data_IF_524837246128
#
_entry.id   IF_524837246128
#
_cell.length_a   1.000
_cell.length_b   1.000
_cell.length_c   1.000
_cell.angle_alpha   90.00
_cell.angle_beta   90.00
_cell.angle_gamma   90.00
#
_symmetry.space_group_name_H-M   'P 1'
#
loop_
_entity.id
_entity.type
_entity.pdbx_description
1 polymer ?
#
# COMPACT_ATOMS: atom_id res chain seq x y z
N UNK A 1 -12.65 -24.27 -3.65
CA UNK A 1 -13.87 -23.24 -3.00
C UNK A 1 -13.93 -22.53 -4.15
N UNK A 2 -15.27 -21.77 -3.87
CA UNK A 2 -15.95 -20.75 -5.40
C UNK A 2 -15.75 -19.80 -4.27
N UNK A 3 -15.10 -18.48 -5.00
CA UNK A 3 -14.46 -17.16 -4.07
C UNK A 3 -15.17 -16.20 -5.42
N UNK A 4 -15.78 -15.24 -4.59
CA UNK A 4 -16.21 -14.33 -5.85
C UNK A 4 -15.17 -12.16 -4.82
N UNK A 5 -14.30 -12.04 -5.16
CA UNK A 5 -13.67 -10.99 -5.10
C UNK A 5 -13.50 -9.83 -6.01
N UNK A 6 -13.89 -8.60 -5.69
CA UNK A 6 -14.19 -7.41 -6.77
C UNK A 6 -12.45 -6.73 -6.58
N UNK A 7 -11.29 -7.27 -7.44
CA UNK A 7 -9.91 -6.67 -7.21
C UNK A 7 -9.96 -5.38 -8.47
N UNK A 8 -9.42 -4.41 -7.85
CA UNK A 8 -9.47 -3.02 -8.22
C UNK A 8 -10.66 -2.62 -8.95
N UNK A 9 -11.63 -2.64 -8.56
CA UNK A 9 -12.82 -2.23 -9.39
C UNK A 9 -13.58 -3.72 -9.65
N UNK A 10 -12.88 -4.14 -10.46
CA UNK A 10 -13.45 -5.95 -11.43
C UNK A 10 -13.23 -7.03 -10.61
N UNK A 11 -14.72 -7.64 -10.91
CA UNK A 11 -15.13 -8.66 -9.81
C UNK A 11 -14.78 -9.92 -10.46
N UNK A 12 -13.46 -10.63 -10.08
CA UNK A 12 -13.04 -11.92 -10.04
C UNK A 12 -13.53 -13.30 -9.46
N UNK A 13 -14.35 -13.89 -10.25
CA UNK A 13 -14.86 -14.99 -9.62
C UNK A 13 -14.45 -16.39 -10.23
N UNK A 14 -13.83 -17.42 -9.05
CA UNK A 14 -13.06 -18.42 -9.65
C UNK A 14 -13.25 -19.46 -8.56
N UNK A 15 -12.86 -20.68 -8.50
CA UNK A 15 -12.20 -21.64 -7.64
C UNK A 15 -10.87 -21.84 -7.02
N UNK A 16 -11.00 -21.54 -6.01
CA UNK A 16 -8.91 -21.72 -5.50
C UNK A 16 -8.93 -22.51 -4.57
N UNK A 17 -7.55 -23.11 -4.04
CA UNK A 17 -7.39 -23.88 -2.41
C UNK A 17 -7.53 -22.95 -1.45
N UNK A 18 -8.71 -23.76 -0.83
CA UNK A 18 -8.84 -23.27 0.85
C UNK A 18 -7.77 -22.32 1.46
N UNK A 19 -6.34 -22.78 1.40
CA UNK A 19 -5.37 -22.20 2.09
C UNK A 19 -4.50 -21.23 1.06
N UNK A 20 -4.93 -20.96 -0.23
CA UNK A 20 -4.61 -19.99 -0.92
C UNK A 20 -4.47 -18.64 -0.13
N UNK A 21 -2.82 -18.26 -0.46
CA UNK A 21 -2.82 -16.55 0.33
C UNK A 21 -3.39 -15.40 -0.59
N UNK A 22 -4.04 -14.27 -0.16
CA UNK A 22 -4.41 -13.42 -0.71
C UNK A 22 -3.26 -12.48 -1.70
N UNK A 23 -1.47 -12.62 -1.28
CA UNK A 23 -0.60 -12.14 -1.78
C UNK A 23 -0.74 -13.11 -3.13
N UNK A 24 -0.58 -14.09 -3.35
CA UNK A 24 -0.59 -15.35 -4.58
C UNK A 24 -1.63 -15.09 -5.33
N UNK A 25 -3.31 -14.82 -5.16
CA UNK A 25 -4.13 -14.28 -5.16
C UNK A 25 -3.91 -13.52 -6.64
N UNK A 26 -3.99 -12.20 -5.85
CA UNK A 26 -3.54 -10.89 -6.44
C UNK A 26 -2.63 -10.51 -7.30
N UNK A 27 -1.67 -11.42 -6.89
CA UNK A 27 -0.32 -11.30 -8.19
C UNK A 27 -0.84 -12.44 -9.34
N UNK A 28 -1.11 -13.39 -9.37
CA UNK A 28 -1.72 -14.25 -10.36
C UNK A 28 -2.77 -13.43 -10.97
N UNK A 29 -3.74 -12.57 -10.71
CA UNK A 29 -4.33 -11.42 -11.66
C UNK A 29 -3.55 -10.37 -12.08
N UNK A 30 -2.64 -10.39 -12.03
CA UNK A 30 -1.74 -9.17 -12.70
C UNK A 30 -1.07 -8.01 -11.34
N UNK A 31 -1.85 -8.10 -10.11
CA UNK A 31 -1.01 -7.16 -9.21
C UNK A 31 0.34 -7.16 -9.08
N UNK A 32 0.94 -6.76 -9.80
CA UNK A 32 2.86 -7.49 -9.36
C UNK A 32 3.12 -6.43 -8.70
N UNK A 33 2.74 -5.05 -8.02
CA UNK A 33 2.82 -4.15 -7.42
C UNK A 33 2.98 -4.91 -5.82
N UNK A 34 2.63 -5.30 -5.42
CA UNK A 34 2.09 -6.26 -4.60
C UNK A 34 3.06 -7.56 -4.37
N UNK A 35 4.30 -7.11 -3.28
CA UNK A 35 5.38 -8.28 -2.92
C UNK A 35 5.53 -8.78 -2.19
N UNK A 36 6.44 -10.07 -2.51
CA UNK A 36 6.60 -10.42 -1.28
C UNK A 36 8.50 -10.16 -0.11
N UNK A 37 9.01 -9.80 0.37
CA UNK A 37 9.54 -9.55 0.70
C UNK A 37 9.95 -10.02 2.00
N UNK A 38 9.66 -10.70 2.78
CA UNK A 38 9.76 -11.56 3.95
C UNK A 38 8.83 -12.98 4.05
N UNK A 39 9.47 -13.72 4.85
CA UNK A 39 8.37 -14.93 5.66
C UNK A 39 7.35 -15.03 6.79
N UNK A 40 8.16 -13.52 7.50
CA UNK A 40 7.34 -12.90 8.89
C UNK A 40 6.17 -12.22 8.83
N UNK A 41 5.94 -12.01 7.83
CA UNK A 41 4.87 -10.57 7.81
C UNK A 41 4.86 -9.78 8.81
N UNK A 42 6.45 -9.13 8.72
CA UNK A 42 6.74 -7.89 9.03
C UNK A 42 7.40 -6.70 8.28
N UNK A 43 7.62 -7.13 7.02
CA UNK A 43 7.72 -5.85 6.05
C UNK A 43 6.97 -4.71 5.30
N UNK A 44 6.19 -5.08 5.28
CA UNK A 44 4.85 -4.28 4.64
C UNK A 44 4.64 -4.07 3.40
N UNK A 45 5.64 -4.90 2.47
CA UNK A 45 5.56 -5.06 1.02
C UNK A 45 4.83 -5.14 0.43
N UNK A 46 3.85 -6.21 1.41
CA UNK A 46 2.70 -6.84 0.53
C UNK A 46 1.08 -6.40 0.54
N UNK A 47 1.39 -5.06 1.14
CA UNK A 47 -0.02 -4.49 2.04
C UNK A 47 -0.79 -3.78 0.57
N UNK A 48 -2.40 -4.34 1.00
CA UNK A 48 -3.30 -4.20 0.17
C UNK A 48 -4.49 -4.02 1.00
N UNK A 49 -5.61 -2.75 0.34
CA UNK A 49 -6.91 -2.36 1.28
C UNK A 49 -7.45 -4.06 0.66
N UNK A 50 -8.23 -3.77 2.25
CA UNK A 50 -9.35 -5.02 2.13
C UNK A 50 -10.50 -4.25 2.70
N UNK A 51 -11.22 -3.81 2.11
CA UNK A 51 -12.58 -2.61 2.41
C UNK A 51 -12.04 -1.58 3.08
N UNK A 52 -11.13 -0.77 2.18
CA UNK A 52 -10.22 0.39 2.40
C UNK A 52 -9.71 0.28 3.61
N UNK A 53 -9.35 -0.95 4.40
CA UNK A 53 -8.36 -0.78 5.35
C UNK A 53 -7.16 -1.64 4.64
N UNK A 54 -5.77 -1.19 4.95
CA UNK A 54 -4.53 -1.61 4.93
C UNK A 54 -4.40 -2.99 5.46
N UNK A 55 -4.01 -4.39 4.77
CA UNK A 55 -3.46 -5.53 5.98
C UNK A 55 -2.69 -6.06 4.71
N UNK A 56 -2.13 -6.87 5.50
CA UNK A 56 -0.84 -7.47 4.72
C UNK A 56 -1.26 -8.76 4.34
N UNK A 57 -1.54 -8.55 3.12
CA UNK A 57 -2.27 -9.68 2.19
C UNK A 57 -1.42 -11.43 2.23
N UNK A 58 -0.01 -11.18 2.50
CA UNK A 58 0.83 -12.55 3.20
C UNK A 58 0.35 -13.20 4.18
N UNK A 59 -0.47 -11.99 5.57
CA UNK A 59 -1.15 -13.04 6.07
C UNK A 59 -3.24 -13.37 5.99
N UNK A 60 -3.41 -13.08 4.91
CA UNK A 60 -4.74 -13.20 4.78
C UNK A 60 -4.85 -14.73 3.83
N UNK A 61 -5.99 -14.87 3.78
CA UNK A 61 -6.43 -16.07 2.75
C UNK A 61 -7.94 -15.69 2.14
N UNK A 62 -6.93 -15.91 0.82
CA UNK A 62 -7.88 -15.23 -0.32
C UNK A 62 -9.23 -15.77 -0.10
N UNK A 63 -9.53 -16.93 0.57
CA UNK A 63 -11.20 -17.43 1.08
C UNK A 63 -11.99 -16.25 1.70
N UNK A 64 -11.31 -15.90 2.76
CA UNK A 64 -11.40 -14.15 3.34
C UNK A 64 -11.67 -13.74 2.88
N UNK A 65 -11.32 -12.99 1.63
CA UNK A 65 -12.09 -11.90 0.76
C UNK A 65 -13.22 -12.33 0.23
N UNK A 66 -13.63 -13.56 0.15
CA UNK A 66 -14.79 -13.65 -0.41
C UNK A 66 -16.05 -12.29 -0.30
N UNK A 67 -15.97 -12.07 -1.36
CA UNK A 67 -17.22 -11.17 -1.30
C UNK A 67 -16.65 -9.35 -1.21
N UNK A 68 -15.64 -9.43 -0.52
CA UNK A 68 -14.94 -8.30 -0.60
C UNK A 68 -14.29 -7.37 -1.31
N UNK A 69 -14.17 -6.21 -0.98
CA UNK A 69 -13.06 -5.30 -2.22
C UNK A 69 -11.97 -5.09 -1.99
N UNK A 70 -11.05 -5.57 -2.67
CA UNK A 70 -9.38 -5.87 -2.64
C UNK A 70 -8.65 -4.87 -3.55
N UNK A 71 -8.41 -3.53 -3.00
CA UNK A 71 -7.79 -1.80 -3.60
C UNK A 71 -5.96 -2.76 -3.76
N UNK A 72 -5.50 -2.54 -4.84
CA UNK A 72 -3.76 -2.90 -4.59
C UNK A 72 -3.33 -1.29 -5.45
N UNK A 73 -2.34 -1.51 -5.75
CA UNK A 73 -1.70 -0.14 -6.31
C UNK A 73 -2.13 0.06 -7.50
N UNK A 74 -2.08 -0.83 -8.03
CA UNK A 74 -2.77 -0.66 -9.78
C UNK A 74 -4.28 -0.09 -9.63
N UNK A 75 -5.03 -0.08 -8.43
CA UNK A 75 -6.40 0.32 -8.61
C UNK A 75 -6.03 1.78 -8.27
N UNK A 76 -4.60 2.35 -7.70
CA UNK A 76 -4.66 3.45 -7.00
C UNK A 76 -3.94 4.63 -7.81
N UNK A 77 -3.64 4.06 -9.17
CA UNK A 77 -2.70 4.98 -9.85
C UNK A 77 -2.77 6.34 -9.53
N UNK A 78 -3.72 7.61 -9.37
CA UNK A 78 -3.22 8.78 -9.35
C UNK A 78 -3.19 8.99 -8.34
N UNK A 79 -3.40 8.89 -7.06
CA UNK A 79 -3.23 9.31 -5.43
C UNK A 79 -2.07 8.87 -5.60
N UNK A 80 -1.47 8.00 -6.19
CA UNK A 80 0.15 7.14 -6.10
C UNK A 80 1.18 8.06 -6.45
N UNK A 81 0.50 8.27 -8.04
CA UNK A 81 1.77 8.92 -8.83
C UNK A 81 1.43 10.87 -8.26
N UNK A 82 0.48 11.25 -7.40
CA UNK A 82 0.46 12.20 -6.49
C UNK A 82 1.80 12.69 -5.91
N UNK A 83 1.51 11.36 -5.01
CA UNK A 83 2.17 11.42 -3.72
C UNK A 83 3.72 10.92 -4.03
N UNK A 84 3.93 10.04 -5.21
CA UNK A 84 5.53 9.35 -5.25
C UNK A 84 6.19 10.52 -5.82
N UNK A 85 5.61 11.29 -6.77
CA UNK A 85 6.33 12.35 -7.01
C UNK A 85 7.37 12.95 -5.91
N UNK A 86 6.54 13.66 -4.70
CA UNK A 86 7.28 13.95 -3.36
C UNK A 86 8.26 13.36 -3.02
N UNK A 87 8.57 11.64 -3.19
CA UNK A 87 8.95 10.57 -2.42
C UNK A 87 10.44 10.89 -3.53
N UNK A 88 9.87 10.97 -4.69
CA UNK A 88 11.19 10.95 -5.91
C UNK A 88 11.88 12.19 -5.88
N UNK A 89 11.46 13.29 -5.54
CA UNK A 89 11.85 14.96 -5.41
C UNK A 89 12.87 14.65 -4.13
N UNK A 90 12.85 14.05 -3.00
CA UNK A 90 14.08 13.50 -2.50
C UNK A 90 15.17 12.59 -2.70
N UNK A 91 14.89 12.10 -3.32
CA UNK A 91 15.97 10.98 -3.71
C UNK A 91 15.69 9.79 -3.21
N UNK A 92 14.62 9.97 -2.43
CA UNK A 92 14.67 8.46 -1.70
C UNK A 92 14.16 7.43 -2.06
N UNK A 93 13.69 7.01 -3.47
CA UNK A 93 13.80 6.02 -4.63
C UNK A 93 15.78 5.52 -4.85
N UNK A 94 15.60 4.31 -4.46
CA UNK A 94 17.26 3.40 -5.11
C UNK A 94 16.44 2.74 -5.59
N UNK A 95 16.00 1.13 -5.11
CA UNK A 95 15.93 -0.21 -5.82
C UNK A 95 14.25 0.43 -6.00
N UNK A 96 13.43 0.59 -5.40
CA UNK A 96 12.10 0.89 -5.58
C UNK A 96 10.77 -0.43 -5.30
N UNK A 97 11.66 -1.43 -4.64
CA UNK A 97 11.42 -2.44 -4.43
C UNK A 97 10.43 -2.27 -3.35
N UNK A 98 10.36 -1.65 -2.51
CA UNK A 98 9.69 -1.03 -1.37
C UNK A 98 8.44 -0.28 -1.39
N UNK A 99 8.55 0.30 -2.32
CA UNK A 99 7.39 1.81 -3.09
C UNK A 99 6.34 1.46 -2.79
N UNK A 100 6.19 0.44 -3.23
CA UNK A 100 4.45 0.15 -3.52
C UNK A 100 3.76 -0.29 -2.25
N UNK A 101 4.42 -0.88 -1.18
CA UNK A 101 3.84 -1.13 -0.05
C UNK A 101 3.93 -0.05 0.89
N UNK A 102 5.18 0.63 0.49
CA UNK A 102 5.14 1.83 1.64
C UNK A 102 4.22 3.41 0.97
N UNK A 103 3.76 3.40 -0.45
CA UNK A 103 3.15 4.34 -0.70
C UNK A 103 1.85 3.72 -0.43
N UNK A 104 1.33 2.40 -0.13
CA UNK A 104 -0.23 2.15 -0.26
C UNK A 104 0.10 2.43 1.62
N UNK A 105 0.76 2.05 2.24
CA UNK A 105 0.53 2.62 3.84
C UNK A 105 0.23 4.16 4.05
N UNK A 106 1.42 4.68 3.55
CA UNK A 106 1.20 6.09 3.26
C UNK A 106 -0.21 7.08 3.30
N UNK A 107 -0.89 6.38 2.18
CA UNK A 107 -2.11 6.32 1.80
C UNK A 107 -3.45 6.38 3.07
N UNK A 108 -2.73 4.83 4.01
CA UNK A 108 -4.06 4.44 4.42
C UNK A 108 -3.92 5.33 5.71
N UNK A 109 -2.45 5.66 6.05
CA UNK A 109 -2.26 7.10 7.25
C UNK A 109 -3.37 8.31 6.75
N UNK A 110 -2.96 8.72 5.27
CA UNK A 110 -3.61 10.23 5.00
C UNK A 110 -5.20 10.12 4.88
N UNK A 111 -5.40 8.79 5.25
CA UNK A 111 -6.91 8.58 4.85
C UNK A 111 -7.50 8.42 6.40
N UNK A 112 -6.62 8.07 7.50
CA UNK A 112 -7.09 8.06 8.73
C UNK A 112 -6.74 9.00 9.41
N UNK A 113 -5.79 9.60 9.06
CA UNK A 113 -5.56 10.85 9.73
C UNK A 113 -4.46 12.15 8.53
N UNK A 114 -5.18 12.70 8.14
CA UNK A 114 -5.04 14.03 6.68
C UNK A 114 -3.89 14.59 7.01
N UNK A 115 -3.43 15.06 8.71
CA UNK A 115 -2.62 15.56 9.03
C UNK A 115 -1.21 15.17 10.09
N UNK A 116 -1.11 14.05 9.67
CA UNK A 116 0.00 13.62 10.66
C UNK A 116 1.16 14.30 11.44
N UNK A 117 1.86 14.09 12.30
CA UNK A 117 2.73 14.57 12.98
C UNK A 117 3.96 13.49 12.55
N UNK A 118 5.55 14.14 12.68
CA UNK A 118 6.46 13.43 12.07
C UNK A 118 6.32 12.24 13.11
N UNK A 119 5.96 12.04 14.26
CA UNK A 119 6.43 11.00 15.37
C UNK A 119 4.82 9.86 14.85
N UNK A 120 3.68 10.48 14.62
CA UNK A 120 2.77 10.13 13.64
C UNK A 120 3.31 8.89 12.52
N UNK A 121 3.50 9.69 11.78
CA UNK A 121 4.10 9.16 10.30
C UNK A 121 5.35 7.95 10.80
N UNK A 122 6.06 8.06 11.53
CA UNK A 122 7.41 7.32 11.95
C UNK A 122 6.72 6.05 12.51
N UNK A 123 6.10 6.03 13.43
CA UNK A 123 5.00 5.21 14.20
C UNK A 123 4.29 4.11 13.17
N UNK A 124 3.94 5.34 12.62
CA UNK A 124 2.49 4.09 11.17
C UNK A 124 3.36 3.66 10.59
N UNK A 125 4.58 3.53 9.65
CA UNK A 125 5.14 3.33 8.82
C UNK A 125 6.27 2.54 9.32
N UNK A 126 6.61 2.39 10.49
CA UNK A 126 7.75 1.52 11.23
C UNK A 126 7.51 0.07 11.03
N UNK A 127 6.38 -0.33 10.61
CA UNK A 127 6.29 -1.79 9.61
C UNK A 127 6.79 -1.79 7.92
N UNK A 128 6.82 -0.42 7.60
CA UNK A 128 7.35 -0.72 6.10
C UNK A 128 8.99 -0.76 6.20
N UNK A 129 9.45 -1.63 5.77
CA UNK A 129 10.86 -2.26 5.73
C UNK A 129 11.49 -1.65 4.21
N UNK A 130 12.49 -0.87 4.21
CA UNK A 130 14.11 -0.42 3.29
C UNK A 130 14.63 -0.98 3.64
N UNK A 131 15.46 -1.43 2.67
CA UNK A 131 17.10 -1.71 2.62
C UNK A 131 18.01 -0.62 2.07
N UNK A 132 17.43 0.20 1.95
CA UNK A 132 18.56 1.37 0.68
C UNK A 132 18.02 2.81 0.81
N UNK A 133 16.96 2.95 1.23
CA UNK A 133 16.74 4.87 1.20
C UNK A 133 17.48 5.45 2.57
N UNK A 134 17.33 4.36 3.35
CA UNK A 134 17.59 4.72 5.32
C UNK A 134 16.43 5.75 5.53
N UNK A 135 15.10 5.75 5.36
CA UNK A 135 13.89 6.38 5.78
C UNK A 135 13.76 8.06 5.65
N UNK A 136 15.29 8.51 6.23
CA UNK A 136 15.20 9.93 5.65
C UNK A 136 14.48 10.76 4.66
N UNK A 137 14.91 10.51 3.62
CA UNK A 137 14.08 10.84 2.52
C UNK A 137 12.48 10.43 2.39
N UNK A 138 11.94 9.61 2.71
CA UNK A 138 10.91 9.17 2.36
C UNK A 138 10.10 10.03 3.51
N UNK A 139 10.26 10.10 4.58
CA UNK A 139 10.02 11.15 6.01
C UNK A 139 9.86 12.22 5.22
N UNK A 140 11.09 12.83 4.89
CA UNK A 140 10.64 14.36 3.79
C UNK A 140 9.90 14.56 3.09
N UNK A 141 9.88 13.33 2.17
CA UNK A 141 9.22 13.43 0.90
C UNK A 141 7.51 13.53 1.52
N UNK A 142 7.10 12.93 2.32
CA UNK A 142 5.71 12.88 3.31
C UNK A 142 5.47 14.05 3.57
N UNK A 143 6.84 14.51 4.72
CA UNK A 143 6.35 15.71 5.13
C UNK A 143 6.23 16.77 4.20
N UNK A 144 6.81 17.12 3.45
CA UNK A 144 6.55 17.87 2.28
C UNK A 144 5.08 17.63 1.46
N UNK A 145 4.98 16.63 1.29
CA UNK A 145 3.57 16.37 0.40
C UNK A 145 2.39 17.14 1.46
N UNK A 146 2.35 16.44 2.45
CA UNK A 146 1.19 16.87 3.58
C UNK A 146 1.12 18.46 3.62
N UNK A 147 2.49 19.42 3.87
CA UNK A 147 2.46 21.18 3.67
C UNK A 147 1.56 21.42 2.00
N UNK A 148 2.32 20.94 0.83
CA UNK A 148 1.78 20.96 -0.27
C UNK A 148 0.22 20.92 -0.15
N UNK A 149 -0.12 19.65 -0.09
CA UNK A 149 -1.80 19.09 0.56
C UNK A 149 -2.52 20.36 0.95
N UNK A 150 -1.88 20.80 2.50
CA UNK A 150 -2.33 21.98 3.27
C UNK A 150 -2.75 22.89 2.75
N UNK A 151 -1.80 23.56 1.99
CA UNK A 151 -1.37 24.71 0.86
C UNK A 151 -2.33 24.70 -0.18
N UNK A 152 -2.71 23.70 -1.01
CA UNK A 152 -3.75 22.95 -1.84
C UNK A 152 -5.25 23.82 -1.35
N UNK A 153 -5.71 22.71 -0.21
CA UNK A 153 -7.07 22.76 0.17
C UNK A 153 -7.10 24.23 0.77
N UNK A 154 -6.26 24.75 1.38
CA UNK A 154 -6.49 26.74 1.66
C UNK A 154 -6.60 27.45 0.60
N UNK A 155 -6.31 27.40 -0.68
CA UNK A 155 -6.29 28.00 -1.72
C UNK A 155 -7.80 28.12 -2.52
N UNK A 156 -8.35 26.57 -2.24
CA UNK A 156 -10.23 26.55 -2.44
C UNK A 156 -10.38 26.87 -1.81
#
# INVERSE_FOLDING_TARGET
MQVSITLNGIRVSEEIAPDLLLIDFVRAHGCKSVKRGCETSNCGLCTVFLDDRPVLSCSVLAARADGHKITTLEGLQEEAAEFGGFIADQGAEQCGFCNPGFIMNALALFRENPYPTEEEVKEYLSGNLCRCSGYEGQLRGIMNFLTWKKQKEAAE
#
